data_IF_023164011648
#
_entry.id   IF_023164011648
#
_cell.length_a   1.000
_cell.length_b   1.000
_cell.length_c   1.000
_cell.angle_alpha   90.00
_cell.angle_beta   90.00
_cell.angle_gamma   90.00
#
_symmetry.space_group_name_H-M   'P 1'
#
loop_
_entity.id
_entity.type
_entity.pdbx_description
1 polymer ?
#
# COMPACT_ATOMS: atom_id res chain seq x y z
N UNK A 1 10.47 -51.59 -48.62
CA UNK A 1 9.93 -52.14 -47.21
C UNK A 1 11.14 -51.18 -46.09
N UNK A 2 10.49 -50.91 -45.13
CA UNK A 2 10.72 -51.19 -43.63
C UNK A 2 11.70 -49.56 -43.46
N UNK A 3 11.36 -48.54 -43.04
CA UNK A 3 10.68 -48.48 -42.23
C UNK A 3 11.97 -47.92 -41.16
N UNK A 4 11.29 -46.69 -40.27
CA UNK A 4 12.44 -46.01 -38.59
C UNK A 4 13.76 -45.47 -39.40
N UNK A 5 14.25 -44.05 -38.84
CA UNK A 5 14.08 -43.58 -37.49
C UNK A 5 14.22 -42.47 -37.73
N UNK A 6 14.06 -41.39 -38.66
CA UNK A 6 14.26 -40.04 -38.69
C UNK A 6 12.98 -39.41 -36.89
N UNK A 7 13.30 -39.72 -35.98
CA UNK A 7 12.62 -39.15 -34.62
C UNK A 7 12.91 -37.62 -34.56
N UNK A 8 11.72 -37.05 -35.26
CA UNK A 8 11.52 -35.81 -34.89
C UNK A 8 12.14 -35.28 -33.61
N UNK A 9 12.86 -34.75 -32.87
CA UNK A 9 13.17 -34.29 -31.83
C UNK A 9 12.19 -32.67 -31.75
N UNK A 10 11.37 -32.69 -32.04
CA UNK A 10 10.21 -31.27 -31.67
C UNK A 10 10.69 -30.80 -30.01
N UNK A 11 11.22 -30.31 -29.54
CA UNK A 11 11.84 -29.64 -27.88
C UNK A 11 10.63 -28.48 -28.22
N UNK A 12 9.17 -29.36 -28.03
CA UNK A 12 8.09 -28.16 -27.34
C UNK A 12 9.19 -27.55 -26.62
N UNK A 13 9.34 -26.26 -26.62
CA UNK A 13 9.48 -25.09 -25.45
C UNK A 13 8.07 -25.24 -25.09
N UNK A 14 7.82 -25.37 -24.06
CA UNK A 14 6.52 -24.98 -23.53
C UNK A 14 7.50 -23.61 -22.29
N UNK A 15 7.63 -22.55 -23.06
CA UNK A 15 8.13 -21.39 -21.71
C UNK A 15 6.68 -21.42 -20.73
N UNK A 16 7.15 -21.93 -19.54
CA UNK A 16 6.28 -21.46 -18.64
C UNK A 16 6.63 -20.23 -18.75
N UNK A 17 5.28 -19.06 -18.44
CA UNK A 17 5.12 -17.87 -18.63
C UNK A 17 4.25 -17.70 -17.13
N UNK A 18 5.82 -17.81 -16.05
CA UNK A 18 5.76 -17.10 -14.76
C UNK A 18 5.91 -15.84 -14.66
N UNK A 19 4.39 -15.27 -14.27
CA UNK A 19 5.09 -13.83 -14.25
C UNK A 19 6.04 -13.53 -13.29
N UNK A 20 7.16 -12.93 -14.30
CA UNK A 20 8.88 -12.17 -13.96
C UNK A 20 8.07 -11.13 -12.74
N UNK A 21 8.81 -10.90 -11.44
CA UNK A 21 8.99 -10.14 -10.87
C UNK A 21 10.23 -8.93 -10.98
N UNK A 22 9.56 -7.72 -11.25
CA UNK A 22 10.49 -6.79 -11.74
C UNK A 22 11.13 -5.99 -10.72
N UNK A 23 11.90 -5.74 -10.45
CA UNK A 23 12.16 -4.96 -8.92
C UNK A 23 13.16 -3.40 -9.90
N UNK A 24 12.58 -2.42 -9.48
CA UNK A 24 13.03 -0.78 -10.05
C UNK A 24 13.77 -0.29 -8.37
N UNK A 25 15.23 -0.54 -8.13
CA UNK A 25 15.86 0.04 -7.00
C UNK A 25 15.96 1.62 -7.06
N UNK A 26 15.46 1.96 -5.42
CA UNK A 26 14.82 3.11 -5.19
C UNK A 26 17.00 3.73 -4.64
N UNK A 27 16.49 5.10 -3.82
CA UNK A 27 18.21 5.33 -3.13
C UNK A 27 18.37 5.08 -1.97
N UNK A 28 17.03 4.79 -1.22
CA UNK A 28 17.30 4.00 0.23
C UNK A 28 17.96 2.63 0.25
N UNK A 29 18.62 2.44 1.29
CA UNK A 29 19.19 1.33 1.22
C UNK A 29 18.67 -0.09 2.32
N UNK A 30 17.41 0.18 2.63
CA UNK A 30 16.54 -0.56 3.04
C UNK A 30 15.12 -0.37 2.66
N UNK A 31 14.20 -1.34 2.92
CA UNK A 31 12.90 -0.55 3.34
C UNK A 31 12.57 -0.84 4.68
N UNK A 32 12.06 0.05 5.30
CA UNK A 32 11.46 0.09 6.57
C UNK A 32 10.49 0.93 6.84
N UNK A 33 9.66 1.08 7.65
CA UNK A 33 8.69 1.85 8.73
C UNK A 33 9.26 1.84 10.17
N UNK A 34 10.00 3.19 10.29
CA UNK A 34 10.23 3.09 11.36
C UNK A 34 9.58 4.64 12.40
N UNK A 35 9.47 4.07 14.01
CA UNK A 35 9.19 4.99 14.62
C UNK A 35 10.52 5.46 15.32
N UNK A 36 10.46 6.60 15.19
CA UNK A 36 11.88 7.21 15.57
C UNK A 36 11.62 7.67 17.01
N UNK A 37 10.75 8.50 17.17
CA UNK A 37 10.31 8.65 18.80
C UNK A 37 8.66 8.20 19.02
N UNK A 38 8.31 8.36 20.27
CA UNK A 38 6.87 8.12 20.63
C UNK A 38 6.84 8.58 22.42
N UNK A 39 5.69 9.69 22.42
CA UNK A 39 5.55 10.35 23.64
C UNK A 39 4.33 10.37 23.37
N UNK A 40 3.08 10.93 25.05
CA UNK A 40 1.93 10.49 25.13
C UNK A 40 1.31 11.94 23.65
N UNK A 41 1.97 13.30 23.99
CA UNK A 41 1.51 14.29 23.15
C UNK A 41 1.66 14.15 21.94
N UNK A 42 2.87 13.37 20.97
CA UNK A 42 2.96 13.30 19.82
C UNK A 42 4.15 11.71 19.80
N UNK A 43 4.17 11.50 18.15
CA UNK A 43 5.23 10.67 18.07
C UNK A 43 5.91 11.27 16.52
N UNK A 44 6.98 10.38 15.93
CA UNK A 44 7.53 10.94 14.85
C UNK A 44 8.08 9.65 14.37
N UNK A 45 7.88 9.33 12.85
CA UNK A 45 7.97 8.08 12.63
C UNK A 45 8.62 8.29 10.83
N UNK A 46 9.10 7.56 10.54
CA UNK A 46 9.36 7.71 8.68
C UNK A 46 9.51 6.54 7.85
N UNK A 47 9.26 6.27 6.66
CA UNK A 47 9.03 5.34 5.72
C UNK A 47 10.09 5.41 4.49
N UNK A 48 11.51 4.34 4.88
CA UNK A 48 12.38 4.21 3.27
C UNK A 48 11.63 2.89 2.89
N UNK A 49 11.80 3.10 1.23
CA UNK A 49 11.76 2.06 0.41
C UNK A 49 12.92 1.71 -0.24
N UNK A 50 13.56 0.55 -0.38
CA UNK A 50 15.01 0.28 -0.85
C UNK A 50 14.62 0.28 -2.72
N UNK A 51 13.45 -0.36 -2.89
CA UNK A 51 12.75 -0.92 -4.15
C UNK A 51 11.11 -0.92 -4.09
N UNK A 52 10.91 -0.90 -5.38
CA UNK A 52 9.23 -1.10 -6.11
C UNK A 52 9.49 -2.44 -6.45
N UNK A 53 8.86 -3.75 -6.46
CA UNK A 53 8.28 -4.86 -6.81
C UNK A 53 7.18 -4.53 -7.94
N UNK A 54 7.21 -5.33 -8.53
CA UNK A 54 6.27 -5.05 -9.62
C UNK A 54 6.20 -6.72 -10.15
N UNK A 55 4.71 -7.05 -10.41
CA UNK A 55 4.24 -8.78 -11.67
C UNK A 55 3.61 -7.64 -12.38
N UNK A 56 4.00 -7.86 -13.45
CA UNK A 56 3.27 -8.09 -14.86
C UNK A 56 2.20 -9.51 -15.15
N UNK A 57 1.32 -8.82 -15.39
CA UNK A 57 0.22 -9.49 -16.05
C UNK A 57 -0.55 -9.15 -16.95
N UNK A 58 -1.05 -10.45 -17.65
CA UNK A 58 -1.58 -10.04 -18.86
C UNK A 58 -2.78 -10.51 -19.35
N UNK A 59 -4.04 -9.64 -19.44
CA UNK A 59 -5.21 -10.39 -19.19
C UNK A 59 -6.14 -9.91 -20.50
N UNK A 60 -7.33 -10.28 -20.54
CA UNK A 60 -8.30 -10.37 -21.66
C UNK A 60 -8.76 -8.91 -21.27
N UNK A 61 -8.90 -7.90 -20.30
CA UNK A 61 -9.10 -6.48 -20.30
C UNK A 61 -8.01 -5.91 -20.24
N UNK A 62 -6.56 -6.33 -20.61
CA UNK A 62 -5.19 -5.30 -21.01
C UNK A 62 -4.03 -6.13 -20.34
N UNK A 63 -3.04 -5.32 -20.57
CA UNK A 63 -1.61 -5.58 -19.90
C UNK A 63 -1.50 -5.10 -18.63
N UNK A 64 -1.58 -4.98 -17.44
CA UNK A 64 -0.96 -4.38 -16.60
C UNK A 64 -0.32 -4.81 -15.60
N UNK A 65 -0.07 -3.95 -14.05
CA UNK A 65 1.23 -4.45 -13.32
C UNK A 65 0.44 -4.30 -11.97
N UNK A 66 0.69 -5.25 -10.98
CA UNK A 66 0.86 -5.22 -9.97
C UNK A 66 1.87 -4.77 -8.84
N UNK A 67 1.62 -3.64 -8.52
CA UNK A 67 3.28 -3.28 -7.54
C UNK A 67 2.09 -3.67 -5.88
N UNK A 68 3.59 -4.28 -5.12
CA UNK A 68 3.90 -5.04 -4.34
C UNK A 68 4.76 -3.70 -3.33
N UNK A 69 4.40 -4.01 -2.17
CA UNK A 69 4.68 -2.94 -0.87
C UNK A 69 5.10 -4.21 0.14
N UNK A 70 5.88 -4.33 0.80
CA UNK A 70 5.86 -4.91 2.38
C UNK A 70 4.85 -4.52 3.08
N UNK A 71 4.09 -4.39 3.76
CA UNK A 71 2.76 -4.49 4.79
C UNK A 71 2.37 -3.27 3.73
N UNK A 72 1.83 -3.27 2.42
CA UNK A 72 1.13 -2.22 1.59
C UNK A 72 -0.54 -3.68 1.95
N UNK A 73 -1.29 -2.49 1.96
CA UNK A 73 -2.60 -2.77 1.56
C UNK A 73 -3.17 -2.34 0.17
N UNK A 74 -4.14 -3.09 -0.35
CA UNK A 74 -5.18 -2.33 -1.72
C UNK A 74 -5.88 -1.48 -0.98
N UNK A 75 -5.15 0.31 -2.02
CA UNK A 75 -6.50 1.00 -1.32
C UNK A 75 -7.94 0.43 -2.00
N UNK A 76 -9.03 1.60 -1.60
CA UNK A 76 -10.43 1.30 -1.39
C UNK A 76 -10.32 2.04 -2.88
N UNK A 77 -9.75 2.71 -3.62
CA UNK A 77 -10.77 3.11 -4.64
C UNK A 77 -10.76 2.37 -6.16
N UNK A 78 -11.74 1.30 -6.43
CA UNK A 78 -12.16 0.70 -6.85
C UNK A 78 -12.60 1.42 -8.53
N UNK A 79 -11.83 0.45 -9.61
CA UNK A 79 -11.42 0.88 -11.14
C UNK A 79 -10.01 1.91 -11.21
N UNK A 80 -9.86 2.31 -10.42
CA UNK A 80 -8.07 3.21 -10.18
C UNK A 80 -6.91 2.71 -10.09
N UNK A 81 -5.36 3.14 -10.30
CA UNK A 81 -4.66 2.54 -9.79
C UNK A 81 -4.24 1.72 -8.27
N UNK A 82 -4.12 0.50 -8.71
CA UNK A 82 -4.10 -0.24 -7.09
C UNK A 82 -2.59 -0.08 -6.95
N UNK A 83 -2.45 1.17 -6.17
CA UNK A 83 -1.49 1.54 -5.27
C UNK A 83 -1.00 1.01 -3.81
N UNK A 84 -0.42 0.23 -3.40
CA UNK A 84 -0.85 -0.24 -2.27
C UNK A 84 -0.12 0.61 -0.64
N UNK A 85 -1.04 1.18 -0.17
CA UNK A 85 -0.60 1.90 0.63
C UNK A 85 -0.16 1.14 2.62
N UNK A 86 1.08 1.64 2.56
CA UNK A 86 1.44 1.20 4.33
C UNK A 86 0.66 1.89 5.13
N UNK A 87 0.06 0.61 5.77
CA UNK A 87 -1.09 1.35 7.16
C UNK A 87 -0.81 0.67 8.48
N UNK A 88 -0.87 1.56 9.79
CA UNK A 88 -0.32 1.14 10.68
C UNK A 88 -1.46 1.73 12.20
N UNK A 89 -1.71 0.90 13.01
CA UNK A 89 -2.36 1.43 14.25
C UNK A 89 -1.96 1.99 15.14
N UNK A 90 -2.10 3.17 15.35
CA UNK A 90 -2.12 3.77 16.59
C UNK A 90 -2.50 3.94 17.65
N UNK A 91 -2.40 3.94 18.64
CA UNK A 91 -3.20 4.50 20.08
C UNK A 91 -3.22 6.28 19.89
N UNK A 92 -4.39 6.46 20.08
CA UNK A 92 -4.95 7.84 20.81
C UNK A 92 -5.25 8.19 21.86
N UNK A 93 -4.96 9.29 21.99
CA UNK A 93 -4.90 9.51 23.77
C UNK A 93 -6.45 10.32 23.21
N UNK A 94 -7.33 10.38 24.94
CA UNK A 94 -8.75 10.50 24.53
C UNK A 94 -9.08 11.44 24.44
N UNK A 95 -9.83 12.44 23.60
CA UNK A 95 -10.30 13.68 23.53
C UNK A 95 -9.29 14.31 22.51
N UNK A 96 -8.00 13.71 22.07
CA UNK A 96 -7.25 13.95 21.20
C UNK A 96 -7.91 14.08 19.79
N UNK A 97 -7.51 15.66 19.01
CA UNK A 97 -7.52 15.89 17.33
C UNK A 97 -6.21 15.16 16.93
N UNK A 98 -5.95 14.72 16.23
CA UNK A 98 -4.84 14.12 15.18
C UNK A 98 -4.39 15.25 13.97
N UNK A 99 -2.91 15.78 14.76
CA UNK A 99 -2.76 16.64 13.75
C UNK A 99 -1.20 16.01 12.91
N UNK A 100 -1.49 15.54 11.62
CA UNK A 100 -0.38 14.70 10.77
C UNK A 100 0.72 16.71 10.18
N UNK A 101 2.15 16.11 10.12
CA UNK A 101 3.21 17.16 9.66
C UNK A 101 4.15 16.45 8.71
N UNK A 102 4.05 16.64 7.61
CA UNK A 102 5.10 15.86 6.88
C UNK A 102 6.55 16.84 6.87
N UNK A 103 7.50 15.95 7.69
CA UNK A 103 8.51 17.04 7.90
C UNK A 103 9.86 17.05 6.66
N UNK A 104 9.47 16.29 5.77
CA UNK A 104 10.62 15.73 4.74
C UNK A 104 10.61 14.69 4.09
N UNK A 105 10.72 14.48 2.59
CA UNK A 105 10.84 13.54 2.14
C UNK A 105 11.78 13.79 0.99
N UNK A 106 12.66 12.70 0.36
CA UNK A 106 13.07 12.78 -1.35
C UNK A 106 12.09 12.59 -2.32
N UNK A 107 12.14 12.39 -3.56
CA UNK A 107 11.66 12.72 -4.31
C UNK A 107 11.86 12.19 -5.81
N UNK A 108 12.00 10.52 -6.35
CA UNK A 108 12.25 9.90 -7.02
C UNK A 108 11.16 9.68 -8.70
N UNK A 109 11.51 9.75 -9.47
CA UNK A 109 10.88 10.06 -10.62
C UNK A 109 10.79 8.90 -11.70
N UNK A 110 10.05 7.83 -12.13
CA UNK A 110 9.92 6.30 -12.44
C UNK A 110 8.96 6.42 -13.64
N UNK A 111 9.50 6.37 -15.12
CA UNK A 111 8.18 5.96 -16.36
C UNK A 111 8.36 4.88 -16.22
N UNK A 112 6.98 4.35 -16.14
CA UNK A 112 6.85 2.71 -15.48
C UNK A 112 7.04 1.97 -17.24
N UNK A 113 6.94 2.49 -18.33
CA UNK A 113 7.05 2.42 -19.52
C UNK A 113 8.81 1.99 -19.66
N UNK A 114 9.70 2.48 -19.20
CA UNK A 114 10.92 1.96 -19.69
C UNK A 114 11.40 0.59 -18.62
N UNK A 115 10.72 0.24 -17.98
CA UNK A 115 10.70 -0.99 -17.33
C UNK A 115 9.81 -1.88 -18.10
N UNK A 116 9.14 -1.91 -19.06
CA UNK A 116 7.92 -2.80 -19.58
C UNK A 116 6.79 -2.74 -19.02
N UNK A 117 6.49 -1.88 -17.53
CA UNK A 117 4.99 -1.95 -17.25
C UNK A 117 4.23 -1.06 -17.91
N UNK A 118 2.93 -1.35 -18.63
CA UNK A 118 2.03 -1.15 -19.62
C UNK A 118 1.32 0.18 -18.54
N UNK A 119 0.68 -0.01 -17.48
CA UNK A 119 -0.50 0.50 -16.52
C UNK A 119 -0.03 -0.23 -15.04
N UNK A 120 -0.93 0.31 -14.06
CA UNK A 120 -0.89 0.16 -13.17
C UNK A 120 -2.40 -0.80 -12.67
N UNK A 121 -2.54 -2.05 -12.50
CA UNK A 121 -3.79 -2.79 -12.81
C UNK A 121 -4.68 -2.06 -11.98
N UNK A 122 -6.16 -1.66 -12.24
CA UNK A 122 -7.22 -1.32 -11.62
C UNK A 122 -7.39 -2.20 -10.28
N UNK A 123 -7.61 -1.37 -9.10
CA UNK A 123 -8.25 -2.20 -7.63
C UNK A 123 -9.82 -2.39 -8.06
N UNK A 124 -9.83 -4.19 -7.86
CA UNK A 124 -10.93 -4.29 -7.99
C UNK A 124 -12.17 -4.88 -7.08
N UNK A 125 -13.11 -4.51 -7.38
CA UNK A 125 -13.95 -4.67 -6.42
C UNK A 125 -14.26 -5.85 -4.85
N UNK A 126 -14.41 -5.23 -3.69
CA UNK A 126 -15.12 -6.78 -3.25
C UNK A 126 -16.07 -7.09 -3.43
N UNK A 127 -16.14 -8.29 -3.36
CA UNK A 127 -17.31 -9.70 -3.68
C UNK A 127 -17.59 -10.12 -2.23
N UNK A 128 -18.83 -10.34 -2.17
CA UNK A 128 -18.96 -11.29 -1.28
C UNK A 128 -18.69 -12.88 -1.90
N UNK A 129 -18.18 -13.56 -0.15
CA UNK A 129 -17.55 -15.17 -0.27
C UNK A 129 -18.42 -15.52 -0.96
N UNK A 130 -19.26 -15.52 -1.04
CA UNK A 130 -20.53 -15.92 -1.64
C UNK A 130 -20.73 -15.85 -3.16
N UNK A 131 -20.61 -15.00 -3.86
CA UNK A 131 -20.78 -14.07 -4.96
C UNK A 131 -20.49 -15.37 -6.06
N UNK A 132 -21.34 -15.51 -7.22
CA UNK A 132 -20.52 -16.63 -7.75
C UNK A 132 -19.95 -16.29 -9.19
N UNK A 133 -18.61 -16.78 -9.45
CA UNK A 133 -17.85 -15.71 -10.77
C UNK A 133 -18.27 -15.17 -11.51
N UNK A 134 -19.22 -15.60 -11.90
CA UNK A 134 -20.10 -15.40 -13.14
C UNK A 134 -20.66 -13.86 -12.92
N UNK A 135 -20.74 -13.39 -11.70
CA UNK A 135 -21.06 -12.27 -11.50
C UNK A 135 -20.17 -11.06 -11.15
N UNK A 136 -18.86 -11.98 -10.85
CA UNK A 136 -17.23 -11.00 -10.57
C UNK A 136 -17.18 -10.55 -11.91
N UNK A 137 -17.18 -8.84 -12.19
CA UNK A 137 -16.80 -8.26 -13.06
C UNK A 137 -15.44 -7.45 -13.12
N UNK A 138 -14.64 -7.59 -13.91
CA UNK A 138 -13.25 -6.81 -13.94
C UNK A 138 -13.81 -5.43 -13.92
N UNK A 139 -13.38 -4.26 -13.18
CA UNK A 139 -13.75 -2.98 -12.73
C UNK A 139 -12.55 -1.73 -13.66
N UNK A 140 -12.98 -1.41 -14.49
CA UNK A 140 -11.28 0.00 -14.49
C UNK A 140 -12.94 1.33 -14.36
N UNK A 141 -11.85 2.18 -13.97
CA UNK A 141 -12.42 3.85 -14.33
C UNK A 141 -11.29 4.38 -15.71
N UNK A 142 -12.07 4.12 -16.57
CA UNK A 142 -11.67 4.80 -18.31
C UNK A 142 -11.22 6.25 -17.80
N UNK A 143 -11.94 6.95 -17.43
CA UNK A 143 -11.93 8.44 -17.01
C UNK A 143 -10.41 8.62 -15.99
N UNK A 144 -10.51 7.70 -14.73
CA UNK A 144 -8.93 7.77 -14.26
C UNK A 144 -7.71 7.14 -15.40
N UNK A 145 -7.90 6.60 -16.27
CA UNK A 145 -6.75 6.36 -16.86
C UNK A 145 -6.73 6.99 -17.87
N UNK A 146 -7.78 7.74 -18.88
CA UNK A 146 -7.60 8.40 -19.89
C UNK A 146 -7.12 9.98 -19.21
N UNK A 147 -7.19 10.16 -17.83
CA UNK A 147 -6.65 11.57 -17.19
C UNK A 147 -5.32 11.95 -17.30
N UNK A 148 -4.29 13.09 -18.14
CA UNK A 148 -3.35 13.26 -17.92
C UNK A 148 -2.74 14.18 -17.01
N UNK A 149 -3.10 13.75 -15.35
CA UNK A 149 -3.19 13.91 -14.00
C UNK A 149 -2.58 13.48 -12.76
N UNK A 150 -1.40 13.99 -12.66
CA UNK A 150 -0.79 13.38 -11.50
C UNK A 150 -1.83 13.19 -10.07
N UNK A 151 -1.46 12.71 -9.44
CA UNK A 151 -2.40 12.35 -8.04
C UNK A 151 -2.34 13.71 -7.44
N UNK A 152 -2.86 14.15 -6.32
CA UNK A 152 -2.84 15.83 -5.76
C UNK A 152 -2.84 14.39 -4.16
N UNK A 153 -3.71 13.77 -4.04
CA UNK A 153 -3.55 13.32 -2.44
C UNK A 153 -2.45 13.18 -1.64
N UNK A 154 -2.93 13.42 -0.09
CA UNK A 154 -1.97 13.54 1.27
C UNK A 154 -1.18 11.86 1.08
N UNK A 155 0.40 12.56 1.56
CA UNK A 155 1.11 11.09 1.55
C UNK A 155 0.81 10.80 2.75
N UNK A 156 0.22 11.11 3.73
CA UNK A 156 0.08 10.56 5.36
C UNK A 156 -1.40 11.14 5.66
N UNK A 157 -2.36 10.23 6.11
CA UNK A 157 -3.74 10.94 6.51
C UNK A 157 -3.91 9.77 7.22
N UNK A 158 -4.69 10.46 8.48
CA UNK A 158 -5.22 9.35 9.97
C UNK A 158 -6.83 9.01 9.45
N UNK A 159 -7.20 8.29 10.21
CA UNK A 159 -8.14 7.33 10.23
C UNK A 159 -8.97 7.36 11.88
N UNK A 160 -9.80 8.11 12.73
CA UNK A 160 -10.15 7.10 14.34
C UNK A 160 -10.84 6.06 13.98
N UNK A 161 -10.84 4.89 14.43
CA UNK A 161 -11.21 3.98 13.95
C UNK A 161 -12.41 3.12 15.10
N UNK A 162 -11.90 4.09 16.29
CA UNK A 162 -12.87 3.58 17.43
C UNK A 162 -12.74 3.49 18.86
N UNK A 163 -13.02 2.74 19.85
CA UNK A 163 -12.24 2.07 21.19
C UNK A 163 -12.27 1.01 21.42
N UNK A 164 -11.02 0.61 21.54
CA UNK A 164 -11.26 -1.05 21.94
C UNK A 164 -10.51 -0.84 23.33
N UNK A 165 -11.43 -1.60 24.60
CA UNK A 165 -11.09 -1.87 25.75
C UNK A 165 -10.52 -0.46 26.49
N UNK A 166 -11.59 0.64 26.27
CA UNK A 166 -10.44 1.61 26.90
C UNK A 166 -9.53 2.16 26.14
N UNK A 167 -8.99 1.48 25.13
CA UNK A 167 -7.70 2.23 24.39
C UNK A 167 -8.80 2.90 23.04
N UNK A 168 -8.37 4.39 23.00
CA UNK A 168 -9.09 4.89 21.49
C UNK A 168 -7.77 4.39 20.22
N UNK A 169 -8.09 3.77 18.84
CA UNK A 169 -7.48 3.64 18.41
C UNK A 169 -7.85 4.31 16.77
N UNK A 170 -6.63 4.55 16.65
CA UNK A 170 -6.67 5.07 14.76
C UNK A 170 -5.93 4.27 14.09
N UNK A 171 -5.82 5.00 12.48
CA UNK A 171 -4.68 4.46 11.87
C UNK A 171 -4.23 5.17 10.93
N UNK A 172 -2.64 5.42 11.19
CA UNK A 172 -2.25 6.25 9.75
C UNK A 172 -1.92 4.99 8.43
N UNK A 173 -3.01 6.02 7.79
CA UNK A 173 -2.18 5.47 6.06
C UNK A 173 -1.03 6.35 5.65
N UNK A 174 -0.22 5.71 4.51
CA UNK A 174 0.89 6.36 4.31
C UNK A 174 0.98 6.18 2.97
N UNK A 175 0.94 6.99 1.69
CA UNK A 175 0.66 6.62 0.20
C UNK A 175 2.09 7.54 -0.58
N UNK A 176 2.98 6.81 -0.46
CA UNK A 176 4.55 7.13 -0.85
C UNK A 176 4.57 7.70 -1.96
N UNK A 177 3.95 7.77 -2.95
CA UNK A 177 4.11 7.88 -4.37
C UNK A 177 2.33 8.72 -4.97
N UNK A 178 2.62 9.03 -6.56
CA UNK A 178 1.52 9.84 -6.68
C UNK A 178 1.81 9.09 -8.21
N UNK A 179 0.56 8.70 -8.60
CA UNK A 179 1.05 8.58 -10.52
C UNK A 179 -0.42 9.52 -11.16
N UNK A 180 0.30 9.29 -11.88
CA UNK A 180 -0.21 9.87 -13.53
C UNK A 180 -0.35 8.32 -14.66
N UNK A 181 -1.75 8.49 -14.89
CA UNK A 181 -1.89 6.95 -15.57
C UNK A 181 -1.33 7.10 -16.98
N UNK A 182 -1.90 8.28 -17.56
CA UNK A 182 -0.91 8.46 -19.21
C UNK A 182 0.04 8.71 -19.78
N UNK A 183 0.68 9.49 -18.49
CA UNK A 183 2.22 9.43 -18.82
C UNK A 183 3.15 8.33 -18.38
N UNK A 184 2.18 7.63 -17.36
CA UNK A 184 2.95 6.59 -16.80
C UNK A 184 3.86 6.24 -16.15
N UNK A 185 3.38 7.58 -15.38
CA UNK A 185 5.29 8.14 -14.26
C UNK A 185 4.23 8.47 -13.30
N UNK A 186 5.36 7.33 -12.30
CA UNK A 186 5.50 7.27 -10.70
C UNK A 186 6.03 8.18 -9.93
N UNK A 187 5.78 9.36 -8.90
CA UNK A 187 6.72 10.08 -8.73
C UNK A 187 6.51 9.47 -7.58
N UNK A 188 7.72 9.16 -6.39
CA UNK A 188 7.68 8.33 -5.24
C UNK A 188 8.20 9.29 -4.62
N UNK A 189 7.93 9.29 -3.01
CA UNK A 189 8.03 9.55 -2.20
C UNK A 189 9.14 9.06 -1.04
N UNK A 190 10.28 9.35 -1.16
CA UNK A 190 11.14 8.23 -0.38
C UNK A 190 11.68 9.36 0.87
N UNK A 191 12.36 8.06 1.94
CA UNK A 191 12.45 9.00 3.06
C UNK A 191 12.37 9.45 3.95
N UNK A 192 10.73 9.49 3.77
CA UNK A 192 9.50 10.28 4.38
C UNK A 192 9.83 10.19 6.08
N UNK A 193 9.78 11.42 6.54
CA UNK A 193 9.94 11.71 7.59
C UNK A 193 8.69 12.49 7.96
N UNK A 194 7.55 12.40 9.10
CA UNK A 194 6.78 12.65 9.66
C UNK A 194 6.18 12.71 10.97
N UNK A 195 5.26 13.60 11.65
CA UNK A 195 4.95 13.61 13.19
C UNK A 195 3.74 13.60 13.25
N UNK A 196 3.50 13.22 14.22
CA UNK A 196 1.93 12.97 14.07
C UNK A 196 1.48 13.54 16.55
N UNK A 197 0.97 14.87 16.26
CA UNK A 197 0.52 15.46 17.40
C UNK A 197 -1.03 14.97 17.97
N UNK A 198 -1.00 14.95 19.03
CA UNK A 198 -2.11 14.65 19.65
C UNK A 198 -2.62 16.07 20.35
N UNK A 199 -3.73 16.80 19.47
CA UNK A 199 -3.83 18.13 20.13
C UNK A 199 -5.14 17.82 20.94
N UNK A 200 -5.37 18.63 22.70
CA UNK A 200 -5.92 18.57 23.18
C UNK A 200 -6.32 17.39 24.41
N UNK A 201 -4.90 16.67 24.08
CA UNK A 201 -5.02 15.10 25.19
C UNK A 201 -6.23 15.31 26.46
N UNK A 202 -6.90 14.12 26.70
CA UNK A 202 -7.25 14.33 28.38
C UNK A 202 -6.26 13.20 28.76
N UNK A 203 -5.25 12.90 29.07
CA UNK A 203 -4.70 11.86 29.97
C UNK A 203 -5.24 11.61 31.07
N UNK A 204 -5.55 12.24 32.02
CA UNK A 204 -5.96 11.75 33.36
C UNK A 204 -7.01 10.40 32.88
N UNK A 205 -8.15 11.10 31.74
CA UNK A 205 -9.32 10.32 31.26
C UNK A 205 -8.75 8.69 30.30
N UNK A 206 -7.57 8.97 30.35
CA UNK A 206 -6.97 7.96 29.06
C UNK A 206 -6.77 7.40 30.38
N UNK A 207 -5.87 7.36 30.92
CA UNK A 207 -5.31 6.17 32.06
C UNK A 207 -6.77 5.85 33.26
N UNK A 208 -7.76 6.57 33.47
CA UNK A 208 -8.83 6.52 34.01
C UNK A 208 -9.39 4.85 33.49
N UNK A 209 -9.35 5.32 32.15
CA UNK A 209 -10.76 4.30 30.72
C UNK A 209 -9.17 2.74 30.47
N UNK A 210 -8.46 2.85 30.56
CA UNK A 210 -6.88 2.55 30.24
C UNK A 210 -7.46 1.03 31.44
N UNK A 211 -7.12 1.81 32.73
CA UNK A 211 -7.37 0.71 34.10
C UNK A 211 -8.62 0.25 34.26
N UNK A 212 -9.41 1.18 34.06
CA UNK A 212 -10.78 0.65 34.08
C UNK A 212 -11.44 -0.74 33.35
N UNK A 213 -11.14 -0.70 31.89
CA UNK A 213 -11.05 -1.97 31.63
C UNK A 213 -9.86 -2.96 30.80
N UNK A 214 -9.05 -2.83 31.79
CA UNK A 214 -7.60 -3.47 31.88
C UNK A 214 -8.05 -5.12 31.93
N UNK A 215 -7.11 -5.84 31.01
CA UNK A 215 -7.71 -7.43 31.28
C UNK A 215 -6.34 -8.06 31.05
N UNK A 216 -5.61 -8.33 31.76
CA UNK A 216 -4.21 -9.24 31.87
C UNK A 216 -4.00 -10.20 30.24
N UNK A 217 -5.21 -10.56 30.33
CA UNK A 217 -4.98 -11.51 28.69
C UNK A 217 -5.13 -10.49 27.45
N UNK A 218 -5.14 -9.50 27.39
CA UNK A 218 -4.85 -8.52 26.14
C UNK A 218 -3.98 -7.77 26.55
N UNK A 219 -2.93 -7.83 26.94
CA UNK A 219 -1.85 -6.91 27.45
C UNK A 219 -0.97 -6.66 25.93
N UNK A 220 -0.45 -8.54 25.81
CA UNK A 220 -0.03 -8.96 24.25
C UNK A 220 -0.85 -7.75 22.79
N UNK A 221 -1.59 -7.59 23.08
CA UNK A 221 -2.35 -7.11 22.03
C UNK A 221 -2.20 -5.57 21.53
N UNK A 222 -1.81 -5.22 22.39
CA UNK A 222 -1.12 -3.34 22.42
C UNK A 222 0.43 -3.02 22.04
N UNK A 223 1.11 -4.39 22.35
CA UNK A 223 2.39 -4.76 21.84
C UNK A 223 3.19 -5.02 20.91
N UNK A 224 2.36 -5.62 19.96
CA UNK A 224 2.33 -6.00 19.01
C UNK A 224 2.42 -4.83 17.60
#
# INVERSE_FOLDING_TARGET
MKKLLLLLFVVSINTLIFGQKLAIPLSSAQSEFKLKSSTFDNFTAGLNLKELIFENTSTENGNFAYLEIEGGTTPANVGQASLPVVSKLIEIPQEAEIQIIVNSYETEVVNLSDYGINQIIPTQPSYSKSTPEEEMHFVIDENYYQTDILEENELVISEILGTMRGVRIGRIEIRPYHYNPVENTLVIYNNLDFSVNFLGSDIGLTDALKTKFYAREFEGSYNS
#
